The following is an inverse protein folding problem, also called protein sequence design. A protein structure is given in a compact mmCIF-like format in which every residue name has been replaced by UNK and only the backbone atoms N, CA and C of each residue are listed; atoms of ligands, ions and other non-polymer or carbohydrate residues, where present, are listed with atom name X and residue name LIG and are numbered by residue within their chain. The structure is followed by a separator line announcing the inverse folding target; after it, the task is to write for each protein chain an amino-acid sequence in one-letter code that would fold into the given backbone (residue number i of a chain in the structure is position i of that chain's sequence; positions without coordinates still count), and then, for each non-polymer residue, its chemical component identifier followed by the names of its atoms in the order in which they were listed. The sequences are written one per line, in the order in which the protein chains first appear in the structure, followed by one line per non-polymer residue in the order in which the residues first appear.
data_IF_524371758113
#
_entry.id   IF_524371758113
#
_cell.length_a   1.000
_cell.length_b   1.000
_cell.length_c   1.000
_cell.angle_alpha   90.00
_cell.angle_beta   90.00
_cell.angle_gamma   90.00
#
_symmetry.space_group_name_H-M   'P 1'
#
loop_
_entity.id
_entity.type
_entity.pdbx_description
1 polymer ?
#
# COMPACT_ATOMS: atom_id res chain seq x y z
N UNK A 1 9.51 5.07 -2.79
CA UNK A 1 10.76 6.49 -2.65
C UNK A 1 11.80 6.53 -1.66
N UNK A 2 11.46 5.37 -0.32
CA UNK A 2 12.70 5.17 1.06
C UNK A 2 13.83 4.77 0.42
N UNK A 3 14.04 3.63 -0.77
CA UNK A 3 15.20 3.18 -0.73
C UNK A 3 15.96 4.30 -1.87
N UNK A 4 15.32 4.92 -2.61
CA UNK A 4 16.25 6.08 -3.05
C UNK A 4 16.45 7.64 -2.84
N UNK A 5 16.13 7.54 -1.67
CA UNK A 5 15.82 8.63 -1.07
C UNK A 5 17.65 8.48 -0.04
N UNK A 6 17.06 6.77 0.39
CA UNK A 6 18.90 7.03 1.24
C UNK A 6 20.02 7.01 0.37
N UNK A 7 19.87 6.76 -0.74
CA UNK A 7 20.42 6.25 -2.23
C UNK A 7 21.23 7.26 -2.20
N UNK A 8 20.41 8.66 -2.76
CA UNK A 8 20.81 9.72 -3.22
C UNK A 8 21.45 10.65 -1.42
N UNK A 9 21.08 10.42 -0.54
CA UNK A 9 22.01 10.93 0.76
C UNK A 9 23.09 10.44 0.69
N UNK A 10 23.13 8.66 0.50
CA UNK A 10 24.53 8.04 0.65
C UNK A 10 25.32 8.49 -0.45
N UNK A 11 25.03 8.62 -1.41
CA UNK A 11 26.08 9.13 -2.75
C UNK A 11 26.49 10.68 -2.99
N UNK A 12 25.57 11.61 -1.86
CA UNK A 12 26.05 12.98 -1.63
C UNK A 12 25.57 13.46 -2.51
N UNK A 13 23.76 13.32 -3.04
CA UNK A 13 23.32 13.90 -4.48
C UNK A 13 22.19 14.88 -3.83
N UNK A 14 22.84 15.35 -2.35
CA UNK A 14 22.02 16.09 -1.43
C UNK A 14 21.36 17.57 -1.82
N UNK A 15 22.19 17.56 -2.86
CA UNK A 15 21.85 19.25 -3.94
C UNK A 15 21.16 19.22 -5.52
N UNK A 16 21.55 17.75 -5.43
CA UNK A 16 20.90 17.56 -6.98
C UNK A 16 19.15 17.75 -7.07
N UNK A 17 19.11 18.33 -8.47
CA UNK A 17 17.69 19.23 -8.91
C UNK A 17 16.39 17.33 -8.65
N UNK A 18 17.12 16.26 -8.16
CA UNK A 18 15.97 15.02 -8.93
C UNK A 18 16.15 14.93 -7.23
N UNK A 19 16.53 15.56 -6.14
CA UNK A 19 16.80 14.91 -4.52
C UNK A 19 16.13 16.11 -3.97
N UNK A 20 16.14 17.04 -4.33
CA UNK A 20 15.15 18.26 -4.70
C UNK A 20 13.50 18.16 -4.95
N UNK A 21 13.50 17.81 -5.75
CA UNK A 21 11.69 17.12 -6.80
C UNK A 21 11.60 16.11 -5.56
N UNK A 22 12.20 15.13 -4.88
CA UNK A 22 11.76 13.96 -4.28
C UNK A 22 11.71 14.60 -2.87
N UNK A 23 11.97 15.49 -2.26
CA UNK A 23 11.90 16.10 -1.23
C UNK A 23 11.03 16.95 -1.26
N UNK A 24 10.42 17.55 -1.97
CA UNK A 24 9.22 18.29 -2.14
C UNK A 24 8.01 17.20 -1.97
N UNK A 25 7.77 15.90 -3.05
CA UNK A 25 6.99 14.48 -2.83
C UNK A 25 6.70 14.48 -1.73
N UNK A 26 7.85 14.34 -0.56
CA UNK A 26 8.41 13.59 0.43
C UNK A 26 7.29 14.53 1.41
N UNK A 27 7.78 15.97 1.33
CA UNK A 27 6.70 16.98 2.37
C UNK A 27 4.98 16.65 1.65
N UNK A 28 4.75 16.99 0.81
CA UNK A 28 3.45 16.58 0.04
C UNK A 28 2.95 15.56 0.86
N UNK A 29 3.63 14.14 0.32
CA UNK A 29 3.24 12.74 0.91
C UNK A 29 2.87 12.88 2.83
N UNK A 30 4.08 13.40 3.55
CA UNK A 30 3.53 13.60 4.87
C UNK A 30 2.76 14.67 5.11
N UNK A 31 2.32 15.71 4.95
CA UNK A 31 1.05 16.64 5.19
C UNK A 31 -0.26 16.08 5.66
N UNK A 32 -0.64 14.59 5.59
CA UNK A 32 -1.69 13.81 6.12
C UNK A 32 -1.11 12.90 8.15
N UNK A 33 -0.10 12.93 7.59
CA UNK A 33 0.56 12.31 8.37
C UNK A 33 1.09 12.61 9.68
N UNK A 34 0.20 12.42 10.63
CA UNK A 34 0.14 12.93 12.06
C UNK A 34 -0.69 12.06 12.86
N UNK A 35 0.15 12.79 14.26
CA UNK A 35 -0.88 11.65 15.20
C UNK A 35 0.70 10.70 16.75
N UNK A 36 -0.24 10.08 17.32
CA UNK A 36 0.67 9.56 18.17
C UNK A 36 0.58 8.33 18.30
N UNK A 37 1.69 7.72 18.32
CA UNK A 37 2.52 6.70 18.28
C UNK A 37 3.22 6.23 20.21
N UNK A 38 2.13 5.05 20.82
CA UNK A 38 2.71 4.64 21.88
C UNK A 38 3.77 3.46 21.83
N UNK A 39 4.90 3.76 22.64
CA UNK A 39 5.69 2.81 22.32
C UNK A 39 6.05 2.31 23.62
N UNK A 40 6.86 0.89 23.92
CA UNK A 40 7.53 0.56 24.65
C UNK A 40 8.75 -0.06 24.67
N UNK A 41 9.32 0.06 25.14
CA UNK A 41 11.20 0.28 25.31
C UNK A 41 11.58 -1.08 25.93
N UNK A 42 12.19 -1.96 25.51
CA UNK A 42 12.62 -3.37 26.54
C UNK A 42 13.95 -3.99 25.81
N UNK A 43 14.80 -3.66 26.95
CA UNK A 43 16.26 -4.79 26.71
C UNK A 43 16.75 -4.19 24.91
N UNK A 44 16.75 -2.92 24.65
CA UNK A 44 17.20 -2.61 23.24
C UNK A 44 16.04 -2.76 22.48
N UNK A 45 14.91 -2.99 22.16
CA UNK A 45 13.88 -3.22 21.79
C UNK A 45 13.22 -2.18 21.25
N UNK A 46 12.38 -1.96 20.67
CA UNK A 46 11.23 -0.66 20.46
C UNK A 46 9.82 -1.77 20.03
N UNK A 47 8.87 -1.41 20.78
CA UNK A 47 8.03 -2.21 20.15
C UNK A 47 6.39 -1.15 20.42
N UNK A 48 5.56 -1.13 19.49
CA UNK A 48 4.27 -0.35 18.92
C UNK A 48 3.38 -1.20 19.60
N UNK A 49 2.85 -0.17 20.67
CA UNK A 49 1.56 -1.07 21.58
C UNK A 49 0.80 0.16 21.77
N UNK A 50 0.50 0.86 20.78
CA UNK A 50 -0.70 1.62 20.04
C UNK A 50 -0.62 2.77 19.30
N UNK A 51 -1.42 3.26 18.88
CA UNK A 51 -1.40 4.54 17.79
C UNK A 51 -3.10 4.98 17.75
N UNK A 52 -2.42 6.46 17.42
CA UNK A 52 -4.11 7.24 17.53
C UNK A 52 -3.81 8.27 16.63
N UNK A 53 -4.42 9.22 15.36
CA UNK A 53 -4.40 10.07 15.00
C UNK A 53 -5.46 10.75 14.54
N UNK A 54 -5.63 11.96 14.65
CA UNK A 54 -7.08 12.56 13.92
C UNK A 54 -7.51 12.32 12.48
N UNK A 55 -6.24 12.05 11.83
CA UNK A 55 -6.52 11.68 10.41
C UNK A 55 -6.53 10.20 9.99
N UNK A 56 -6.56 9.67 11.26
CA UNK A 56 -6.79 8.06 11.18
C UNK A 56 -7.79 7.55 9.32
N UNK A 57 -6.89 7.18 8.66
CA UNK A 57 -7.88 6.17 7.70
C UNK A 57 -8.38 4.84 8.16
N UNK A 58 -8.12 4.38 9.29
CA UNK A 58 -8.99 3.22 9.98
C UNK A 58 -10.17 3.90 9.90
N UNK A 59 -11.02 3.34 9.70
CA UNK A 59 -12.50 3.18 10.09
C UNK A 59 -12.85 1.87 10.80
N UNK A 60 -13.16 1.82 12.35
CA UNK A 60 -13.59 0.41 12.92
C UNK A 60 -14.50 0.13 12.45
N UNK A 61 -16.05 0.60 11.99
CA UNK A 61 -17.47 0.19 11.57
C UNK A 61 -17.01 -0.53 10.26
N UNK A 62 -16.06 0.36 9.05
CA UNK A 62 -15.75 -0.85 7.91
C UNK A 62 -15.27 -1.69 8.63
N UNK A 63 -13.77 -1.66 9.62
CA UNK A 63 -13.44 -3.37 9.88
C UNK A 63 -14.06 -4.30 10.77
N UNK A 64 -14.98 -3.96 11.18
CA UNK A 64 -15.79 -5.32 12.55
C UNK A 64 -17.09 -5.88 11.33
N UNK A 65 -16.48 -7.54 11.39
CA UNK A 65 -17.21 -8.38 10.87
C UNK A 65 -18.73 -8.32 11.41
N UNK A 66 -19.15 -7.48 12.58
CA UNK A 66 -20.78 -7.16 12.86
C UNK A 66 -21.30 -6.32 12.42
N UNK A 67 -20.82 -4.90 10.99
CA UNK A 67 -21.28 -4.11 10.77
C UNK A 67 -22.48 -4.76 9.16
N UNK A 68 -23.29 -5.13 9.06
CA UNK A 68 -23.48 -5.78 8.30
C UNK A 68 -24.56 -4.80 7.26
N UNK A 69 -24.31 -3.18 7.46
CA UNK A 69 -24.66 -2.12 6.73
C UNK A 69 -23.98 -1.13 5.87
N UNK A 70 -22.78 -1.44 5.98
CA UNK A 70 -21.42 -0.65 5.75
C UNK A 70 -20.84 -1.07 4.70
N UNK A 71 -20.73 -2.43 4.09
CA UNK A 71 -20.30 -2.85 3.02
C UNK A 71 -21.44 -3.52 2.10
N UNK A 72 -21.39 -3.14 0.56
CA UNK A 72 -22.15 -3.98 0.01
C UNK A 72 -20.90 -5.08 -0.52
N UNK A 73 -21.12 -6.04 -0.15
CA UNK A 73 -20.31 -7.47 -0.13
C UNK A 73 -20.78 -7.98 -1.68
N UNK A 74 -21.66 -8.10 -2.37
CA UNK A 74 -22.02 -8.22 -3.88
C UNK A 74 -20.81 -7.27 -4.88
N UNK A 75 -20.00 -6.28 -4.16
CA UNK A 75 -18.79 -5.13 -5.10
C UNK A 75 -17.84 -5.90 -4.96
N UNK A 76 -17.57 -7.08 -4.11
CA UNK A 76 -16.02 -7.28 -4.15
C UNK A 76 -16.42 -8.91 -5.05
N UNK A 77 -17.27 -9.54 -5.38
CA UNK A 77 -17.58 -10.33 -6.87
C UNK A 77 -17.30 -9.90 -7.98
N UNK A 78 -17.56 -9.20 -8.19
CA UNK A 78 -17.18 -8.29 -9.42
C UNK A 78 -15.97 -7.76 -9.73
N UNK A 79 -15.07 -6.86 -8.32
CA UNK A 79 -14.06 -6.78 -8.34
C UNK A 79 -12.76 -7.81 -8.13
N UNK A 80 -13.43 -8.96 -7.82
CA UNK A 80 -12.45 -10.13 -7.74
C UNK A 80 -12.42 -10.71 -9.67
N UNK A 81 -13.62 -10.34 -9.81
CA UNK A 81 -13.43 -11.29 -11.36
C UNK A 81 -13.09 -10.27 -12.36
N UNK A 82 -12.84 -9.07 -12.40
CA UNK A 82 -12.22 -8.43 -12.71
C UNK A 82 -10.48 -7.94 -12.41
N UNK A 83 -9.92 -8.18 -11.40
CA UNK A 83 -8.72 -8.69 -11.40
C UNK A 83 -8.20 -9.94 -11.49
N UNK A 84 -9.05 -10.70 -11.26
CA UNK A 84 -8.70 -12.22 -12.25
C UNK A 84 -8.96 -12.27 -13.74
N UNK A 85 -9.41 -11.15 -14.17
CA UNK A 85 -9.23 -11.08 -15.68
C UNK A 85 -8.17 -11.68 -16.51
N UNK A 86 -7.33 -10.54 -16.11
CA UNK A 86 -5.90 -10.74 -16.71
C UNK A 86 -5.37 -11.98 -16.60
N UNK A 87 -5.55 -12.70 -15.49
CA UNK A 87 -4.48 -13.76 -15.16
C UNK A 87 -5.64 -14.86 -15.54
N UNK A 88 -6.54 -14.86 -16.39
CA UNK A 88 -7.61 -15.96 -16.77
C UNK A 88 -7.67 -16.10 -18.66
N UNK A 89 -7.17 -14.40 -18.82
CA UNK A 89 -6.82 -14.79 -20.29
C UNK A 89 -5.74 -14.84 -20.67
N UNK A 90 -4.25 -15.24 -19.80
CA UNK A 90 -3.33 -15.34 -19.84
C UNK A 90 -3.10 -17.14 -19.73
N UNK A 91 -4.17 -17.47 -18.76
CA UNK A 91 -4.28 -19.26 -18.65
C UNK A 91 -4.96 -19.38 -20.07
N UNK A 92 -6.01 -18.77 -20.14
CA UNK A 92 -7.03 -19.41 -21.49
C UNK A 92 -5.87 -19.38 -22.97
N UNK A 93 -5.03 -18.76 -23.06
CA UNK A 93 -4.08 -18.34 -24.18
C UNK A 93 -3.08 -19.32 -24.13
N UNK A 94 -2.87 -19.93 -23.02
CA UNK A 94 -1.88 -20.43 -22.68
C UNK A 94 -2.23 -22.24 -22.74
N UNK A 95 -3.95 -22.80 -23.41
CA UNK A 95 -4.16 -23.79 -23.49
C UNK A 95 -5.23 -23.82 -24.86
N UNK A 96 -4.98 -22.54 -25.64
CA UNK A 96 -5.36 -22.40 -27.26
C UNK A 96 -3.83 -22.65 -27.88
N UNK A 97 -2.90 -23.04 -27.80
CA UNK A 97 -2.04 -23.42 -28.30
C UNK A 97 -1.49 -25.01 -28.73
N UNK A 98 -2.14 -25.87 -29.12
CA UNK A 98 -1.69 -26.93 -29.35
C UNK A 98 -2.93 -27.78 -29.87
N UNK A 99 -3.84 -27.40 -31.01
CA UNK A 99 -4.78 -28.26 -31.81
C UNK A 99 -4.33 -27.68 -33.60
N UNK A 100 -3.29 -28.31 -34.07
CA UNK A 100 -3.26 -27.99 -35.41
C UNK A 100 -3.61 -29.77 -36.29
N UNK A 101 -4.12 -29.49 -36.98
CA UNK A 101 -5.37 -30.71 -37.85
C UNK A 101 -4.23 -31.04 -38.98
N UNK A 102 -3.69 -32.69 -38.87
CA UNK A 102 -3.46 -32.84 -40.39
C UNK A 102 -3.85 -32.92 -41.67
#
# INVERSE_FOLDING_TARGET
LSVKFAENVYYGFWFAPEFELMRKMLDEMQKPVNGEVRLKLYRGNVIVVGRRSPNSLYDERVATFEADTVYNQRDAEGFIKLNALRLRLRGGHGRAGVNHPS
#
